data_IF_021197370768
#
_entry.id   IF_021197370768
#
_cell.length_a   1.000
_cell.length_b   1.000
_cell.length_c   1.000
_cell.angle_alpha   90.00
_cell.angle_beta   90.00
_cell.angle_gamma   90.00
#
_symmetry.space_group_name_H-M   'P 1'
#
loop_
_entity.id
_entity.type
_entity.pdbx_description
1 polymer ?
#
# COMPACT_ATOMS: atom_id res chain seq x y z
N UNK A 1 8.57 15.90 -5.89
CA UNK A 1 8.11 14.97 -5.72
C UNK A 1 8.52 14.78 -3.93
N UNK A 2 7.80 14.26 -3.53
CA UNK A 2 8.44 14.53 -2.21
C UNK A 2 9.32 13.25 -1.88
N UNK A 3 10.44 12.94 -2.80
CA UNK A 3 11.45 12.18 -2.30
C UNK A 3 11.93 11.63 -0.96
N UNK A 4 11.88 10.68 -0.49
CA UNK A 4 12.62 9.94 0.15
C UNK A 4 13.23 10.35 1.61
N UNK A 5 12.45 11.65 2.12
CA UNK A 5 13.10 11.95 3.59
C UNK A 5 12.47 11.05 4.21
N UNK A 6 11.18 10.15 3.92
CA UNK A 6 10.76 9.40 5.23
C UNK A 6 11.63 8.17 5.35
N UNK A 7 12.95 7.83 4.46
CA UNK A 7 13.74 7.25 4.39
C UNK A 7 14.60 7.61 5.82
N UNK A 8 14.39 8.90 6.37
CA UNK A 8 15.57 8.79 7.25
C UNK A 8 15.27 7.72 8.36
N UNK A 9 15.82 7.02 8.53
CA UNK A 9 17.01 6.00 9.75
C UNK A 9 16.07 6.02 11.31
N UNK A 10 15.20 6.58 11.63
CA UNK A 10 15.01 6.23 13.23
C UNK A 10 13.41 5.31 12.69
N UNK A 11 12.79 5.68 11.76
CA UNK A 11 11.14 5.11 11.90
C UNK A 11 11.44 3.39 11.86
N UNK A 12 10.48 2.80 12.30
CA UNK A 12 11.02 1.75 12.27
C UNK A 12 9.92 1.26 11.03
N UNK A 13 9.68 -0.16 10.59
CA UNK A 13 8.86 -0.34 9.17
C UNK A 13 7.61 -0.06 9.19
N UNK A 14 7.26 -0.44 10.49
CA UNK A 14 5.74 -0.61 10.70
C UNK A 14 5.30 1.20 10.88
N UNK A 15 6.18 1.79 11.47
CA UNK A 15 5.63 3.20 11.33
C UNK A 15 6.11 3.74 10.10
N UNK A 16 7.02 3.17 9.29
CA UNK A 16 6.87 3.35 7.88
C UNK A 16 5.57 3.73 6.81
N UNK A 17 5.10 2.33 7.28
CA UNK A 17 3.96 1.79 6.29
C UNK A 17 2.52 2.73 6.83
N UNK A 18 2.46 2.82 8.24
CA UNK A 18 1.32 3.90 8.79
C UNK A 18 1.44 5.02 8.14
N UNK A 19 2.39 6.34 8.12
CA UNK A 19 2.72 7.06 7.31
C UNK A 19 1.94 7.05 6.04
N UNK A 20 2.56 5.79 5.12
CA UNK A 20 2.52 5.41 3.92
C UNK A 20 0.95 5.15 3.41
N UNK A 21 0.31 5.11 4.28
CA UNK A 21 -1.13 4.68 4.60
C UNK A 21 -2.21 6.06 4.67
N UNK A 22 -1.59 6.87 5.12
CA UNK A 22 -1.87 8.47 5.35
C UNK A 22 -2.01 8.90 3.73
N UNK A 23 -0.84 8.41 2.47
CA UNK A 23 -1.56 8.69 1.35
C UNK A 23 -2.05 7.86 0.16
N UNK A 24 -2.27 6.58 0.83
CA UNK A 24 -3.20 5.72 0.32
C UNK A 24 -4.42 6.11 -0.67
N UNK A 25 -5.46 7.16 -0.10
CA UNK A 25 -6.79 7.88 -1.00
C UNK A 25 -5.82 8.56 -2.53
N UNK A 26 -4.75 9.11 -2.12
CA UNK A 26 -4.37 9.42 -3.56
C UNK A 26 -3.82 8.70 -4.70
N UNK A 27 -2.99 7.33 -4.23
CA UNK A 27 -2.98 6.17 -5.20
C UNK A 27 -4.45 5.31 -5.20
N UNK A 28 -5.23 5.53 -4.61
CA UNK A 28 -6.56 4.81 -5.04
C UNK A 28 -7.37 5.86 -6.16
N UNK A 29 -6.93 7.20 -5.85
CA UNK A 29 -7.86 8.04 -6.87
C UNK A 29 -7.23 7.85 -8.15
N UNK A 30 -5.42 7.49 -8.08
CA UNK A 30 -5.09 7.62 -9.60
C UNK A 30 -5.59 5.33 -9.99
N UNK A 31 -5.86 5.01 -9.15
CA UNK A 31 -6.26 3.39 -9.55
C UNK A 31 -7.48 3.75 -10.02
N UNK A 32 -8.41 4.73 -9.74
CA UNK A 32 -9.85 4.33 -9.56
C UNK A 32 -9.95 5.39 -11.19
N UNK A 33 -9.39 6.36 -11.61
CA UNK A 33 -8.86 7.26 -12.81
C UNK A 33 -8.21 6.17 -13.84
N UNK A 34 -7.39 5.37 -13.62
CA UNK A 34 -7.01 4.37 -14.19
C UNK A 34 -8.01 3.21 -14.78
N UNK A 35 -8.92 2.65 -14.20
CA UNK A 35 -9.84 1.78 -14.48
C UNK A 35 -10.83 2.50 -14.94
N UNK A 36 -11.09 3.75 -15.29
CA UNK A 36 -12.57 4.52 -15.67
C UNK A 36 -11.73 4.91 -17.02
N UNK A 37 -10.58 4.99 -17.28
CA UNK A 37 -9.71 5.40 -18.53
C UNK A 37 -9.62 4.00 -19.20
N UNK A 38 -9.14 3.03 -18.42
CA UNK A 38 -8.97 1.59 -19.09
C UNK A 38 -10.18 0.78 -19.18
N UNK A 39 -11.20 0.95 -18.78
CA UNK A 39 -12.89 0.01 -18.90
C UNK A 39 -13.81 1.10 -19.05
N UNK A 40 -13.84 1.77 -19.66
CA UNK A 40 -15.08 2.03 -20.18
C UNK A 40 -15.80 0.97 -21.04
N UNK A 41 -17.34 0.85 -20.59
CA UNK A 41 -18.28 -0.01 -20.60
C UNK A 41 -17.78 -1.22 -21.68
N UNK A 42 -18.02 -2.13 -20.97
CA UNK A 42 -17.62 -3.94 -21.67
C UNK A 42 -18.64 -4.50 -22.44
N UNK A 43 -19.67 -3.71 -22.88
CA UNK A 43 -21.15 -3.79 -22.88
C UNK A 43 -21.38 -3.04 -24.55
N UNK A 44 -20.78 -2.28 -24.41
CA UNK A 44 -20.39 -1.14 -25.82
C UNK A 44 -19.35 -1.71 -26.54
N UNK A 45 -19.58 -2.64 -27.67
CA UNK A 45 -18.45 -3.05 -28.47
C UNK A 45 -17.60 -1.72 -29.08
N UNK A 46 -16.44 -1.89 -28.14
CA UNK A 46 -15.38 -0.88 -28.37
C UNK A 46 -14.52 -1.61 -29.15
N UNK A 47 -13.69 -0.86 -30.07
CA UNK A 47 -12.63 -1.15 -30.68
C UNK A 47 -11.46 -1.93 -30.24
N UNK A 48 -11.34 -3.10 -30.45
CA UNK A 48 -10.07 -3.42 -29.84
C UNK A 48 -8.76 -2.59 -30.14
N UNK A 49 -8.64 -1.17 -31.08
CA UNK A 49 -7.73 -0.35 -31.00
C UNK A 49 -7.55 0.98 -30.24
N UNK A 50 -8.60 0.57 -29.06
CA UNK A 50 -8.46 2.05 -27.92
C UNK A 50 -7.35 1.24 -27.18
N UNK A 51 -5.75 2.03 -27.09
CA UNK A 51 -5.09 0.99 -26.85
C UNK A 51 -5.41 1.07 -25.29
N UNK A 52 -5.11 -0.16 -24.77
CA UNK A 52 -5.46 -0.19 -23.49
C UNK A 52 -4.16 0.15 -22.77
N UNK A 53 -4.58 0.58 -21.65
CA UNK A 53 -3.96 1.21 -20.57
C UNK A 53 -2.10 0.47 -20.28
N UNK A 54 -1.10 0.93 -20.94
CA UNK A 54 0.20 0.06 -21.33
C UNK A 54 0.25 -0.55 -19.25
N UNK A 55 0.97 -1.65 -19.91
CA UNK A 55 0.82 -2.62 -18.69
C UNK A 55 1.50 -1.82 -17.48
N UNK A 56 2.81 -0.48 -17.95
CA UNK A 56 3.46 0.61 -16.89
C UNK A 56 2.75 1.43 -16.29
N UNK A 57 1.60 1.38 -16.92
CA UNK A 57 0.60 2.52 -16.28
C UNK A 57 -0.60 1.41 -15.60
N UNK A 58 -0.46 0.13 -15.00
CA UNK A 58 -1.36 0.05 -14.06
C UNK A 58 -0.83 0.23 -12.58
N UNK A 59 -1.00 0.84 -11.77
CA UNK A 59 -0.94 1.07 -10.50
C UNK A 59 -1.81 0.33 -9.60
N UNK A 60 -0.58 -0.83 -9.27
CA UNK A 60 -0.65 -1.31 -7.64
C UNK A 60 -0.28 -0.61 -6.64
N UNK A 61 -1.83 0.15 -6.25
CA UNK A 61 -1.53 0.97 -4.84
C UNK A 61 -0.92 0.21 -3.80
N UNK A 62 -0.91 -1.36 -3.69
CA UNK A 62 -0.41 -1.85 -2.32
C UNK A 62 1.03 -2.02 -2.92
N UNK A 63 1.37 -2.18 -4.06
CA UNK A 63 3.02 -2.09 -4.45
C UNK A 63 3.76 -0.62 -4.93
N UNK A 64 2.63 0.38 -4.41
CA UNK A 64 3.16 1.65 -4.75
C UNK A 64 3.53 1.87 -3.45
N UNK A 65 2.30 1.92 -2.45
CA UNK A 65 2.76 2.16 -0.64
C UNK A 65 3.98 1.39 -0.54
N UNK A 66 4.02 0.24 -0.85
CA UNK A 66 5.37 -0.74 0.11
C UNK A 66 6.16 0.18 -0.65
N UNK A 67 6.73 0.12 -1.63
CA UNK A 67 7.22 0.87 -2.22
C UNK A 67 8.18 2.53 -1.82
N UNK A 68 6.95 3.05 -1.23
CA UNK A 68 7.29 4.27 -0.94
C UNK A 68 7.45 4.00 1.02
N UNK A 69 7.07 3.44 1.18
CA UNK A 69 7.38 2.68 2.79
C UNK A 69 8.93 2.15 2.71
N UNK A 70 9.31 1.93 1.79
CA UNK A 70 10.59 0.97 1.72
C UNK A 70 10.68 -0.20 2.18
N UNK A 71 9.22 -0.76 1.94
CA UNK A 71 9.27 -2.46 2.50
C UNK A 71 8.84 -3.27 1.54
N UNK A 72 8.77 -4.97 1.51
CA UNK A 72 8.24 -5.54 0.33
C UNK A 72 7.11 -5.68 1.22
N UNK A 73 6.09 -6.37 -0.19
CA UNK A 73 5.00 -6.06 -0.72
C UNK A 73 4.04 -7.25 0.37
N UNK A 74 4.78 -8.06 1.08
CA UNK A 74 4.47 -9.00 2.06
C UNK A 74 4.51 -8.41 3.28
N UNK A 75 5.87 -7.49 3.26
CA UNK A 75 6.08 -7.11 5.03
C UNK A 75 4.67 -6.06 4.82
N UNK A 76 4.66 -5.04 3.98
CA UNK A 76 3.16 -4.44 4.08
C UNK A 76 2.05 -4.61 4.59
N UNK A 77 1.58 -5.95 3.76
CA UNK A 77 0.41 -6.36 3.95
C UNK A 77 -0.16 -7.14 5.56
N UNK A 78 1.68 -7.74 5.87
CA UNK A 78 1.48 -7.98 7.43
C UNK A 78 1.44 -6.83 8.33
N UNK A 79 2.49 -6.27 8.16
CA UNK A 79 1.81 -4.38 8.85
C UNK A 79 0.50 -3.54 8.53
N UNK A 80 -0.08 -3.82 7.77
CA UNK A 80 -1.48 -3.24 7.38
C UNK A 80 -2.41 -3.60 8.08
N UNK A 81 -2.26 -5.44 7.98
CA UNK A 81 -3.43 -6.40 8.93
C UNK A 81 -3.07 -6.09 10.60
N UNK A 82 -1.80 -5.28 11.23
CA UNK A 82 -1.51 -5.16 12.59
C UNK A 82 -2.57 -3.82 12.79
N UNK A 83 -2.00 -2.71 11.61
CA UNK A 83 -2.49 -1.49 12.02
C UNK A 83 -4.21 -1.57 11.69
N UNK A 84 -4.53 -2.50 11.29
CA UNK A 84 -5.89 -2.36 10.87
C UNK A 84 -7.04 -3.58 12.07
N UNK A 85 -6.22 -4.47 12.76
CA UNK A 85 -6.50 -5.04 13.92
C UNK A 85 -7.02 -4.15 15.40
N UNK A 86 -7.75 -4.53 16.14
CA UNK A 86 -8.51 -4.49 17.05
C UNK A 86 -7.83 -4.23 18.37
N UNK A 87 -6.49 -5.31 18.34
CA UNK A 87 -5.69 -5.29 19.20
C UNK A 87 -4.70 -4.05 19.60
N UNK A 88 -4.78 -2.88 20.38
CA UNK A 88 -4.50 -1.81 20.60
C UNK A 88 -2.91 -2.16 20.95
N UNK A 89 -2.70 -3.31 22.08
CA UNK A 89 -1.74 -3.50 22.96
C UNK A 89 -0.15 -4.28 21.60
N UNK A 90 -0.85 -5.07 20.80
CA UNK A 90 -0.07 -5.44 20.10
C UNK A 90 0.22 -4.59 18.91
N UNK A 91 -0.21 -3.46 18.62
CA UNK A 91 -0.25 -1.92 17.66
C UNK A 91 0.60 -1.80 18.03
N UNK A 92 1.27 -1.46 19.31
CA UNK A 92 1.68 -0.23 20.06
C UNK A 92 3.04 -1.09 20.34
N UNK A 93 2.85 -2.55 20.69
CA UNK A 93 4.24 -3.13 21.00
C UNK A 93 5.19 -3.53 19.98
N UNK A 94 4.30 -3.55 18.29
CA UNK A 94 5.06 -2.87 16.93
C UNK A 94 5.66 -2.01 16.72
N UNK A 95 4.56 -0.79 17.15
CA UNK A 95 4.85 0.60 16.62
C UNK A 95 6.59 0.82 17.64
N UNK A 96 6.39 0.44 18.63
CA UNK A 96 7.57 0.65 19.66
C UNK A 96 8.52 0.26 18.90
N UNK A 97 8.62 -0.74 18.44
CA UNK A 97 9.82 -1.63 17.97
C UNK A 97 10.22 -2.55 19.14
N UNK A 98 9.10 -2.96 20.26
CA UNK A 98 9.44 -4.02 20.82
C UNK A 98 9.53 -5.59 20.05
N UNK A 99 8.39 -5.64 19.50
CA UNK A 99 7.73 -6.75 18.44
C UNK A 99 7.70 -6.65 17.05
N UNK A 100 8.82 -7.81 16.02
CA UNK A 100 8.95 -7.34 14.96
C UNK A 100 7.41 -7.94 14.28
N UNK A 101 6.91 -6.87 13.15
CA UNK A 101 6.10 -7.83 12.52
C UNK A 101 5.49 -8.59 11.98
N UNK A 102 6.50 -9.09 12.15
CA UNK A 102 6.55 -11.05 11.91
C UNK A 102 5.92 -11.90 12.97
N UNK A 103 6.23 -11.32 14.00
CA UNK A 103 5.91 -12.13 15.71
C UNK A 103 4.18 -11.24 15.66
N UNK A 104 3.83 -10.08 15.52
CA UNK A 104 2.79 -9.46 16.01
C UNK A 104 1.91 -10.18 14.73
N UNK A 105 2.44 -9.90 13.76
CA UNK A 105 1.36 -11.15 12.76
C UNK A 105 0.46 -12.73 12.84
N UNK A 106 2.15 -13.10 13.66
CA UNK A 106 1.43 -14.39 13.95
C UNK A 106 0.61 -14.56 15.44
N UNK A 107 0.88 -13.28 16.16
CA UNK A 107 -0.31 -13.59 16.94
C UNK A 107 -1.68 -12.91 16.73
N UNK A 108 -2.01 -12.22 15.62
CA UNK A 108 -3.19 -12.21 14.65
C UNK A 108 -3.42 -13.44 13.97
N UNK A 109 -2.59 -14.56 13.81
CA UNK A 109 -3.28 -15.37 13.00
C UNK A 109 -3.96 -17.24 14.18
#
# INVERSE_FOLDING_TARGET
MLDIQLGRRNLSPIQRIAVAEKYRPIYEKQAKENMSLGGGDKKSGSQNSSTPINPENKVDVRAKLAKTAGVSTDTYSKGKKILDSDNEELKQEVLSGEKSINAGYKELT
#
